data_IF_054182798078
#
_entry.id   IF_054182798078
#
_cell.length_a   1.000
_cell.length_b   1.000
_cell.length_c   1.000
_cell.angle_alpha   90.00
_cell.angle_beta   90.00
_cell.angle_gamma   90.00
#
_symmetry.space_group_name_H-M   'P 1'
#
loop_
_entity.id
_entity.type
_entity.pdbx_description
1 polymer ?
#
# COMPACT_ATOMS: atom_id res chain seq x y z
N UNK A 1 -26.59 3.38 -9.49
CA UNK A 1 -25.61 4.14 -9.57
C UNK A 1 -25.30 5.01 -8.94
N UNK A 2 -24.84 5.36 -7.71
CA UNK A 2 -24.40 5.98 -6.75
C UNK A 2 -23.40 5.85 -5.79
N UNK A 3 -22.49 6.51 -6.69
CA UNK A 3 -21.18 6.50 -6.48
C UNK A 3 -20.81 7.74 -5.29
N UNK A 4 -21.24 8.00 -4.02
CA UNK A 4 -21.09 8.68 -3.11
C UNK A 4 -21.34 8.55 -1.97
N UNK A 5 -20.27 8.18 -1.20
CA UNK A 5 -20.37 8.14 0.13
C UNK A 5 -20.20 9.77 0.77
N UNK A 6 -21.05 10.46 0.64
CA UNK A 6 -20.39 11.53 1.69
C UNK A 6 -19.40 11.67 2.60
N UNK A 7 -18.51 12.11 2.27
CA UNK A 7 -17.50 12.93 3.74
C UNK A 7 -16.84 12.06 4.18
N UNK A 8 -16.26 10.91 3.28
CA UNK A 8 -15.29 9.97 3.87
C UNK A 8 -14.32 9.82 2.69
N UNK A 9 -12.99 10.55 3.06
CA UNK A 9 -12.12 10.05 1.93
C UNK A 9 -11.65 8.56 1.52
N UNK A 10 -12.83 8.48 0.18
CA UNK A 10 -12.90 7.39 -0.52
C UNK A 10 -11.40 6.60 -0.82
N UNK A 11 -11.71 5.35 -0.98
CA UNK A 11 -10.45 4.59 -1.51
C UNK A 11 -11.52 4.09 -2.65
N UNK A 12 -10.56 3.73 -4.13
CA UNK A 12 -11.13 3.34 -5.75
C UNK A 12 -11.35 2.11 -5.07
N UNK A 13 -12.65 1.56 -5.06
CA UNK A 13 -12.98 0.08 -4.80
C UNK A 13 -13.96 -0.24 -5.64
N UNK A 14 -13.46 -1.70 -6.53
CA UNK A 14 -13.92 -2.17 -7.47
C UNK A 14 -15.43 -2.83 -6.82
N UNK A 15 -16.22 -2.75 -7.11
CA UNK A 15 -17.69 -3.20 -6.59
C UNK A 15 -18.60 -3.98 -8.02
N UNK A 16 -19.38 -4.92 -7.00
CA UNK A 16 -20.59 -5.23 -8.17
C UNK A 16 -20.02 -6.78 -9.21
N UNK A 17 -20.37 -6.44 -10.57
CA UNK A 17 -20.04 -7.48 -11.11
C UNK A 17 -18.46 -8.01 -11.68
N UNK A 18 -18.25 -6.80 -11.89
CA UNK A 18 -16.47 -6.81 -12.05
C UNK A 18 -16.15 -7.99 -11.04
N UNK A 19 -16.25 -6.71 -9.86
CA UNK A 19 -15.38 -8.15 -8.47
C UNK A 19 -15.69 -8.93 -8.17
N UNK A 20 -16.86 -9.59 -8.27
CA UNK A 20 -17.84 -10.64 -8.69
C UNK A 20 -17.16 -11.97 -9.36
N UNK A 21 -17.03 -11.13 -10.92
CA UNK A 21 -15.79 -12.17 -11.69
C UNK A 21 -14.21 -12.11 -11.40
N UNK A 22 -13.75 -11.23 -10.54
CA UNK A 22 -12.14 -11.09 -10.46
C UNK A 22 -12.22 -12.38 -9.44
N UNK A 23 -13.36 -12.33 -8.28
CA UNK A 23 -13.43 -13.44 -7.15
C UNK A 23 -13.32 -14.62 -7.96
N UNK A 24 -14.38 -15.15 -9.00
CA UNK A 24 -14.76 -16.13 -9.78
C UNK A 24 -13.61 -16.60 -10.69
N UNK A 25 -12.79 -15.87 -11.37
CA UNK A 25 -12.03 -16.35 -12.14
C UNK A 25 -10.86 -16.72 -11.24
N UNK A 26 -10.44 -16.48 -9.85
CA UNK A 26 -9.24 -16.64 -8.62
C UNK A 26 -8.53 -15.69 -9.86
N UNK A 27 -8.37 -14.61 -9.59
CA UNK A 27 -7.46 -13.50 -10.40
C UNK A 27 -5.98 -13.49 -9.52
N UNK A 28 -5.06 -13.91 -9.91
CA UNK A 28 -3.66 -13.66 -9.05
C UNK A 28 -3.51 -12.38 -8.66
N UNK A 29 -3.72 -11.46 -9.12
CA UNK A 29 -3.66 -10.00 -8.58
C UNK A 29 -4.98 -9.25 -9.10
N UNK A 30 -5.54 -8.58 -7.59
CA UNK A 30 -7.10 -8.05 -8.36
C UNK A 30 -6.76 -6.45 -8.89
N UNK A 31 -7.78 -5.98 -9.43
CA UNK A 31 -7.61 -4.24 -9.97
C UNK A 31 -7.44 -4.00 -9.26
N UNK A 32 -8.26 -3.52 -7.96
CA UNK A 32 -7.88 -2.90 -6.90
C UNK A 32 -7.87 -3.78 -5.34
N UNK A 33 -6.50 -3.54 -5.07
CA UNK A 33 -5.77 -4.28 -4.22
C UNK A 33 -5.89 -3.40 -2.51
N UNK A 34 -6.68 -4.34 -1.83
CA UNK A 34 -7.15 -3.53 -0.55
C UNK A 34 -6.50 -3.91 0.67
N UNK A 35 -6.39 -3.61 2.19
CA UNK A 35 -6.29 -4.13 2.92
C UNK A 35 -7.32 -3.07 4.49
N UNK A 36 -7.18 -3.88 4.71
CA UNK A 36 -8.30 -3.56 6.48
C UNK A 36 -7.04 -3.67 7.48
N UNK A 37 -6.81 -2.67 8.25
CA UNK A 37 -5.41 -3.12 8.92
C UNK A 37 -6.18 -2.49 10.17
N UNK A 38 -5.82 -3.63 11.24
CA UNK A 38 -6.09 -2.73 12.74
C UNK A 38 -5.16 -3.55 13.27
N UNK A 39 -5.48 -2.37 14.22
CA UNK A 39 -4.39 -1.78 15.66
C UNK A 39 -4.72 -2.66 16.58
N UNK A 40 -3.87 -2.81 17.33
CA UNK A 40 -3.41 -3.39 18.86
C UNK A 40 -4.02 -2.07 19.91
N UNK A 41 -4.67 -2.62 20.88
CA UNK A 41 -5.27 -1.71 21.95
C UNK A 41 -4.49 -0.53 22.18
N UNK A 42 -3.86 -0.09 22.57
CA UNK A 42 -2.98 0.79 22.77
C UNK A 42 -3.03 2.23 21.30
N UNK A 43 -2.64 1.66 20.36
CA UNK A 43 -2.62 2.32 18.62
C UNK A 43 -4.00 2.48 18.49
N UNK A 44 -4.95 1.81 19.04
CA UNK A 44 -6.66 1.74 18.61
C UNK A 44 -7.12 3.12 18.99
N UNK A 45 -6.59 3.72 19.80
CA UNK A 45 -6.98 4.85 20.93
C UNK A 45 -6.27 6.00 20.69
N UNK A 46 -5.16 6.09 20.38
CA UNK A 46 -4.43 7.25 19.89
C UNK A 46 -4.05 7.49 18.85
N UNK A 47 -4.63 8.74 18.06
CA UNK A 47 -4.14 9.26 16.79
C UNK A 47 -3.02 9.30 16.19
N UNK A 48 -2.27 9.70 17.39
CA UNK A 48 -0.95 9.99 16.77
C UNK A 48 0.16 8.82 15.93
N UNK A 49 -0.36 8.19 17.24
CA UNK A 49 0.73 5.86 17.02
C UNK A 49 -0.13 5.78 16.30
N UNK A 50 -1.46 5.78 15.48
CA UNK A 50 -2.35 5.15 14.85
C UNK A 50 -1.55 5.89 13.15
N UNK A 51 -1.01 7.52 13.37
CA UNK A 51 -0.33 8.12 12.09
C UNK A 51 0.91 7.62 12.08
N UNK A 52 1.60 7.33 12.74
CA UNK A 52 3.24 6.77 12.67
C UNK A 52 2.93 5.21 12.01
N UNK A 53 2.27 4.72 12.66
CA UNK A 53 2.01 3.01 11.40
C UNK A 53 1.59 3.52 10.35
N UNK A 54 0.59 4.55 10.12
CA UNK A 54 0.64 4.66 8.99
C UNK A 54 0.90 5.15 7.61
N UNK A 55 2.57 5.81 8.41
CA UNK A 55 3.53 6.26 7.79
C UNK A 55 4.17 5.33 7.65
N UNK A 56 4.50 4.22 8.31
CA UNK A 56 5.56 3.30 8.34
C UNK A 56 5.11 2.30 7.21
N UNK A 57 3.84 2.07 6.96
CA UNK A 57 3.22 1.53 6.30
C UNK A 57 2.99 2.22 4.64
N UNK A 58 2.36 3.00 4.28
CA UNK A 58 2.56 3.90 3.05
C UNK A 58 3.85 4.25 2.67
N UNK A 59 3.58 3.54 1.36
CA UNK A 59 5.35 4.18 0.66
C UNK A 59 5.41 5.19 0.19
N UNK A 60 6.44 5.74 0.18
CA UNK A 60 6.99 6.99 0.37
C UNK A 60 8.20 6.99 -0.50
N UNK A 61 8.03 7.40 -2.10
CA UNK A 61 9.05 7.82 -3.24
C UNK A 61 9.52 9.13 -2.59
N UNK A 62 10.34 9.47 -3.43
CA UNK A 62 11.38 10.68 -3.30
C UNK A 62 10.78 11.60 -3.93
N UNK A 63 9.95 11.85 -4.96
CA UNK A 63 8.71 12.49 -5.55
C UNK A 63 7.51 13.16 -4.98
N UNK A 64 7.68 12.22 -3.57
CA UNK A 64 6.09 12.71 -2.37
C UNK A 64 6.86 13.92 -1.56
N UNK A 65 8.50 13.69 -1.64
CA UNK A 65 8.67 14.41 -0.17
C UNK A 65 9.99 15.47 -1.01
N UNK A 66 10.31 15.38 -1.83
CA UNK A 66 11.37 16.48 -2.49
C UNK A 66 10.87 16.52 -3.99
N UNK A 67 11.22 17.73 -4.53
CA UNK A 67 11.59 18.19 -5.66
C UNK A 67 12.52 17.90 -6.29
N UNK A 68 13.02 16.78 -7.95
CA UNK A 68 14.46 17.01 -8.17
C UNK A 68 14.05 18.07 -9.44
N UNK A 69 15.06 18.61 -9.28
CA UNK A 69 15.54 19.49 -10.40
C UNK A 69 17.39 19.19 -11.13
N UNK A 70 16.88 18.90 -12.73
CA UNK A 70 18.34 18.82 -13.26
C UNK A 70 19.06 19.91 -13.70
N UNK A 71 20.46 19.47 -13.59
CA UNK A 71 20.83 20.30 -14.25
C UNK A 71 21.84 20.45 -14.91
N UNK A 72 22.10 20.66 -16.39
CA UNK A 72 21.97 20.19 -17.54
C UNK A 72 23.49 20.24 -17.67
N UNK A 73 24.02 21.90 -17.44
CA UNK A 73 25.21 22.23 -17.63
C UNK A 73 26.65 22.01 -16.80
N UNK A 74 25.75 21.45 -15.49
CA UNK A 74 27.00 20.92 -14.05
C UNK A 74 27.20 19.35 -14.39
N UNK A 75 25.90 18.70 -14.99
CA UNK A 75 25.59 17.42 -14.81
C UNK A 75 25.32 17.06 -13.63
N UNK A 76 24.60 17.83 -12.71
CA UNK A 76 24.10 17.92 -11.10
C UNK A 76 22.76 17.69 -11.14
N UNK A 77 22.11 16.78 -9.89
CA UNK A 77 20.62 16.68 -9.95
C UNK A 77 20.44 17.51 -8.33
N UNK A 78 19.89 18.21 -8.67
CA UNK A 78 19.30 19.10 -6.76
C UNK A 78 18.20 18.75 -6.97
N UNK A 79 17.84 17.91 -5.46
CA UNK A 79 16.52 17.14 -4.96
C UNK A 79 16.58 18.58 -3.59
N UNK A 80 15.11 19.18 -3.92
CA UNK A 80 14.99 19.95 -2.63
C UNK A 80 13.69 19.18 -1.92
N UNK A 81 14.26 18.87 -0.90
CA UNK A 81 13.24 18.16 0.29
C UNK A 81 12.31 19.30 0.62
N UNK A 82 10.90 18.69 0.29
CA UNK A 82 9.77 19.72 1.11
C UNK A 82 9.31 19.51 2.62
N UNK A 83 9.77 20.31 3.60
CA UNK A 83 10.05 20.30 5.20
C UNK A 83 8.74 19.93 5.66
N UNK A 84 7.71 20.56 5.01
CA UNK A 84 6.14 20.44 5.51
C UNK A 84 5.58 18.45 5.14
N UNK A 85 6.22 18.14 4.14
CA UNK A 85 5.41 16.95 3.69
C UNK A 85 6.70 16.23 4.74
N UNK A 86 7.64 16.22 4.88
CA UNK A 86 8.51 15.69 5.74
C UNK A 86 8.42 15.38 7.46
N UNK A 87 7.57 16.40 7.81
CA UNK A 87 7.58 16.61 9.15
C UNK A 87 6.09 15.69 9.17
N UNK A 88 5.38 15.55 8.05
CA UNK A 88 4.40 14.57 8.16
C UNK A 88 4.01 13.58 8.08
N UNK A 89 5.24 12.84 7.31
CA UNK A 89 5.24 11.56 7.33
C UNK A 89 6.33 11.03 8.78
N UNK A 90 7.08 12.42 9.15
CA UNK A 90 8.46 11.87 10.29
C UNK A 90 9.71 11.06 10.04
N UNK A 91 10.01 11.75 8.84
CA UNK A 91 10.97 11.78 7.51
C UNK A 91 12.30 13.00 8.51
N UNK A 92 13.37 12.35 8.61
CA UNK A 92 14.76 13.00 8.97
C UNK A 92 15.54 13.32 7.27
N UNK A 93 16.29 13.97 7.97
CA UNK A 93 17.29 14.39 6.23
C UNK A 93 18.40 13.28 6.34
N UNK A 94 18.54 12.82 7.30
CA UNK A 94 19.62 11.78 7.22
C UNK A 94 19.19 10.02 6.82
N UNK A 95 17.78 9.90 6.65
CA UNK A 95 17.63 8.85 6.05
C UNK A 95 17.18 9.10 4.45
N UNK A 96 16.84 10.39 4.44
CA UNK A 96 16.98 10.69 2.86
C UNK A 96 18.76 10.88 2.69
N UNK A 97 19.10 10.62 3.15
CA UNK A 97 20.67 10.46 2.18
C UNK A 97 21.14 9.29 2.47
N UNK A 98 20.46 8.54 3.62
CA UNK A 98 21.16 6.85 3.58
C UNK A 98 20.73 5.93 2.03
N UNK A 99 18.88 6.87 2.20
CA UNK A 99 17.90 5.96 1.04
C UNK A 99 18.61 6.86 -0.37
N UNK A 100 19.75 8.07 -0.65
CA UNK A 100 20.18 8.33 -2.26
C UNK A 100 21.50 7.57 -2.34
N UNK A 101 22.16 7.28 -1.06
CA UNK A 101 23.40 6.54 -1.23
C UNK A 101 22.88 5.05 -1.48
N UNK A 102 22.35 5.22 -0.70
CA UNK A 102 22.10 3.00 -1.67
C UNK A 102 22.15 2.62 -3.09
N UNK A 103 22.02 4.23 -4.24
CA UNK A 103 21.99 3.87 -5.40
C UNK A 103 23.37 4.35 -5.96
N UNK A 104 23.93 2.92 -6.59
CA UNK A 104 24.69 3.12 -7.11
C UNK A 104 25.20 4.30 -7.90
N UNK A 105 26.65 4.54 -7.82
CA UNK A 105 26.98 5.11 -8.71
C UNK A 105 27.02 6.63 -8.32
N UNK A 106 26.57 7.72 -7.19
CA UNK A 106 26.20 8.94 -7.12
C UNK A 106 26.56 9.57 -5.65
N UNK A 107 27.80 10.76 -5.53
CA UNK A 107 27.91 10.93 -4.39
C UNK A 107 26.89 11.84 -4.37
N UNK A 108 26.25 12.10 -2.61
CA UNK A 108 24.98 12.80 -2.73
C UNK A 108 25.71 13.47 -1.31
N UNK A 109 25.84 14.77 -1.83
CA UNK A 109 26.48 16.22 -0.42
C UNK A 109 25.10 16.59 -0.07
N UNK A 110 25.28 17.10 1.04
CA UNK A 110 24.04 18.42 1.22
C UNK A 110 24.69 19.37 1.30
N UNK A 111 24.28 20.58 0.53
CA UNK A 111 24.75 21.67 0.66
C UNK A 111 22.93 22.65 0.92
N UNK A 112 23.49 23.32 1.47
CA UNK A 112 22.19 24.59 1.94
C UNK A 112 20.54 24.22 1.86
N UNK A 113 20.77 22.91 2.33
CA UNK A 113 19.01 22.20 2.69
C UNK A 113 18.51 21.90 1.37
N UNK A 114 19.42 21.54 0.21
CA UNK A 114 18.85 21.01 -1.01
C UNK A 114 20.07 19.96 -0.88
N UNK A 115 19.93 18.44 -1.60
CA UNK A 115 20.77 17.48 -1.74
C UNK A 115 21.54 17.34 -3.29
N UNK A 116 22.46 17.48 -3.46
CA UNK A 116 23.47 17.75 -4.63
C UNK A 116 23.68 16.23 -4.86
N UNK A 117 23.39 16.25 -5.90
CA UNK A 117 23.68 14.23 -6.66
C UNK A 117 24.39 14.60 -7.66
N UNK A 118 25.92 14.33 -7.11
CA UNK A 118 26.76 14.54 -8.50
C UNK A 118 26.85 12.97 -8.96
N UNK A 119 26.96 13.09 -10.28
CA UNK A 119 27.75 11.73 -10.78
C UNK A 119 28.98 11.37 -11.39
N UNK A 120 29.85 10.20 -11.12
CA UNK A 120 31.32 9.55 -11.33
C UNK A 120 31.31 9.83 -12.58
N UNK A 121 30.43 9.55 -13.55
CA UNK A 121 30.93 9.13 -14.97
C UNK A 121 30.01 10.98 -15.44
N UNK A 122 30.66 11.69 -16.05
CA UNK A 122 29.92 12.46 -16.78
C UNK A 122 29.03 11.99 -18.06
N UNK A 123 28.11 12.07 -18.32
CA UNK A 123 27.57 11.75 -19.27
C UNK A 123 25.55 11.70 -19.71
N UNK A 124 25.34 12.28 -20.38
CA UNK A 124 23.68 12.99 -20.74
C UNK A 124 22.51 11.64 -20.44
N UNK A 125 22.91 10.50 -20.93
CA UNK A 125 22.19 9.41 -20.87
C UNK A 125 21.88 8.47 -19.22
N UNK A 126 23.58 8.89 -18.55
CA UNK A 126 23.40 8.40 -17.54
C UNK A 126 22.54 9.16 -16.39
N UNK A 127 22.94 10.63 -17.13
CA UNK A 127 21.98 11.58 -15.54
C UNK A 127 20.57 11.15 -15.77
N UNK A 128 20.09 11.08 -17.22
CA UNK A 128 18.62 10.87 -17.29
C UNK A 128 18.46 9.34 -16.92
N UNK A 129 19.21 8.48 -16.66
CA UNK A 129 18.65 7.04 -16.03
C UNK A 129 18.78 7.29 -14.65
N UNK A 130 19.93 7.92 -14.17
CA UNK A 130 19.99 8.05 -12.50
C UNK A 130 18.68 9.27 -12.15
N UNK A 131 18.15 10.04 -12.83
CA UNK A 131 17.09 10.89 -12.81
C UNK A 131 15.72 9.82 -12.94
N UNK A 132 15.91 9.03 -13.52
CA UNK A 132 14.23 8.05 -13.60
C UNK A 132 14.93 6.87 -12.50
N UNK A 133 16.06 6.48 -12.18
CA UNK A 133 15.88 5.51 -11.10
C UNK A 133 15.81 6.67 -9.61
N UNK A 134 15.65 7.85 -9.29
CA UNK A 134 15.65 9.00 -8.19
C UNK A 134 14.24 8.83 -8.27
N UNK A 135 13.37 9.09 -9.34
CA UNK A 135 12.13 8.99 -8.97
C UNK A 135 10.98 7.78 -8.97
N UNK A 136 11.69 6.71 -9.14
CA UNK A 136 11.35 5.72 -8.56
C UNK A 136 12.09 4.79 -7.47
N UNK A 137 12.96 5.78 -6.45
CA UNK A 137 13.47 5.25 -5.47
C UNK A 137 12.40 5.61 -4.48
N UNK A 138 12.23 4.38 -3.48
CA UNK A 138 11.35 3.99 -2.26
C UNK A 138 12.45 4.91 -0.79
N UNK A 139 11.88 5.52 0.31
CA UNK A 139 12.61 5.92 1.05
C UNK A 139 12.38 5.14 2.02
N UNK A 140 10.91 5.09 2.62
CA UNK A 140 10.35 4.69 3.34
C UNK A 140 9.01 3.79 2.52
N UNK A 141 8.26 2.61 3.53
CA UNK A 141 7.00 2.03 3.28
C UNK A 141 7.18 0.49 3.07
N UNK A 142 6.14 -0.21 2.75
CA UNK A 142 6.02 -1.28 2.30
C UNK A 142 5.61 -1.45 1.09
N UNK A 143 6.39 -2.55 0.31
CA UNK A 143 6.33 -2.84 -1.35
C UNK A 143 4.73 -2.77 -1.54
N UNK A 144 4.40 -2.43 -2.99
CA UNK A 144 2.93 -2.80 -3.21
C UNK A 144 1.47 -2.13 -2.19
N UNK A 145 1.69 -0.91 -1.20
CA UNK A 145 1.14 -0.08 -0.63
C UNK A 145 1.59 1.37 -1.27
N UNK A 146 0.56 1.71 -1.42
CA UNK A 146 0.51 3.18 -2.59
C UNK A 146 -0.16 4.21 -1.91
N UNK A 147 -1.34 4.24 -1.08
CA UNK A 147 -1.45 5.25 -0.09
C UNK A 147 -2.28 4.37 1.18
N UNK A 148 -2.39 5.17 2.16
CA UNK A 148 -3.11 4.71 3.35
C UNK A 148 -3.93 5.82 4.04
N UNK A 149 -5.24 5.35 4.42
CA UNK A 149 -6.17 6.29 5.19
C UNK A 149 -6.67 5.89 6.49
N UNK A 150 -6.76 6.87 7.38
CA UNK A 150 -6.93 6.62 8.97
C UNK A 150 -8.43 6.89 8.92
N UNK A 151 -9.28 5.50 9.44
CA UNK A 151 -10.67 5.98 9.70
C UNK A 151 -11.14 5.45 11.22
N UNK A 152 -11.63 5.99 11.59
CA UNK A 152 -12.55 6.01 13.06
C UNK A 152 -13.92 5.32 12.96
N UNK A 153 -13.80 4.26 13.42
CA UNK A 153 -14.59 3.37 13.43
C UNK A 153 -15.70 3.60 15.31
N UNK A 154 -17.09 3.50 14.94
CA UNK A 154 -17.65 3.58 16.42
C UNK A 154 -17.21 2.76 17.71
N UNK A 155 -16.91 1.63 17.39
CA UNK A 155 -16.50 0.27 18.05
C UNK A 155 -15.09 -0.03 18.09
N UNK A 156 -14.64 -0.08 16.93
CA UNK A 156 -13.54 -0.65 16.38
C UNK A 156 -12.25 0.46 16.25
N UNK A 157 -12.55 1.87 17.03
CA UNK A 157 -11.37 2.85 17.42
C UNK A 157 -10.54 3.31 15.81
N UNK A 158 -9.26 4.07 16.13
CA UNK A 158 -8.81 4.12 14.68
C UNK A 158 -8.04 2.74 13.77
N UNK A 159 -8.72 2.37 12.42
CA UNK A 159 -8.66 1.64 11.45
C UNK A 159 -8.29 1.94 10.32
N UNK A 160 -7.00 0.82 10.10
CA UNK A 160 -6.36 1.53 8.96
C UNK A 160 -7.19 1.16 7.57
N UNK A 161 -7.14 1.98 6.57
CA UNK A 161 -7.29 1.28 5.31
C UNK A 161 -6.26 1.50 4.19
N UNK A 162 -5.76 0.41 3.30
CA UNK A 162 -4.77 0.85 2.34
C UNK A 162 -5.62 0.87 0.87
N UNK A 163 -4.56 1.51 0.00
CA UNK A 163 -5.01 0.91 -1.43
C UNK A 163 -3.63 0.33 -1.91
N UNK A 164 -3.60 -0.75 -2.19
CA UNK A 164 -2.24 -2.06 -2.41
C UNK A 164 -3.01 -3.03 -1.11
N UNK A 165 -1.78 -4.72 -1.33
CA UNK A 165 -2.48 -5.46 -0.40
C UNK A 165 -0.58 -5.71 -0.40
N UNK A 166 -0.30 -5.89 0.78
CA UNK A 166 1.03 -6.38 0.86
C UNK A 166 1.00 -7.44 2.86
N UNK A 167 0.50 -8.74 2.44
CA UNK A 167 -0.09 -9.17 4.43
C UNK A 167 1.15 -9.63 4.83
N UNK A 168 2.39 -9.65 4.48
CA UNK A 168 3.54 -10.46 4.64
C UNK A 168 4.27 -9.34 5.60
N UNK A 169 4.42 -8.13 5.04
CA UNK A 169 5.38 -7.30 6.08
C UNK A 169 4.39 -6.70 6.42
N UNK A 170 3.20 -5.94 6.40
CA UNK A 170 2.04 -5.57 7.50
C UNK A 170 1.96 -6.14 8.30
N UNK A 171 1.91 -7.92 8.50
CA UNK A 171 1.73 -8.51 9.89
C UNK A 171 2.59 -8.31 10.42
N UNK A 172 3.93 -8.70 10.15
CA UNK A 172 4.89 -8.14 10.85
C UNK A 172 5.41 -6.84 11.79
N UNK A 173 4.21 -5.55 11.57
CA UNK A 173 4.94 -4.33 11.86
C UNK A 173 4.49 -4.51 13.59
N UNK A 174 5.29 -4.21 14.33
CA UNK A 174 4.25 -3.32 15.59
C UNK A 174 3.27 -2.62 15.96
N UNK A 175 2.25 -2.79 16.69
CA UNK A 175 0.97 -2.27 16.73
C UNK A 175 0.08 -2.78 15.72
N UNK A 176 -0.03 -3.54 15.03
CA UNK A 176 -0.77 -3.89 13.55
C UNK A 176 -1.30 -5.16 14.47
N UNK A 177 -2.40 -5.87 14.30
CA UNK A 177 -3.21 -6.83 15.04
C UNK A 177 -3.14 -7.94 13.77
N UNK A 178 -2.46 -9.07 14.01
CA UNK A 178 -2.89 -9.71 13.28
C UNK A 178 -3.50 -10.54 12.82
N UNK A 179 -4.73 -11.06 13.97
CA UNK A 179 -5.55 -11.48 13.94
C UNK A 179 -7.03 -11.11 13.30
N UNK A 180 -7.05 -9.95 12.69
CA UNK A 180 -8.23 -9.28 12.67
C UNK A 180 -7.84 -8.52 11.04
N UNK A 181 -6.65 -8.13 10.78
CA UNK A 181 -6.22 -7.53 9.72
C UNK A 181 -6.37 -8.37 8.72
N UNK A 182 -6.82 -7.85 7.18
CA UNK A 182 -7.92 -8.45 6.55
C UNK A 182 -7.50 -8.32 4.74
N UNK A 183 -7.18 -8.74 3.90
CA UNK A 183 -7.16 -8.31 2.40
C UNK A 183 -7.78 -8.79 1.71
N UNK A 184 -8.39 -7.73 0.38
CA UNK A 184 -9.23 -8.52 -0.63
C UNK A 184 -8.10 -9.28 -1.70
N UNK A 185 -7.05 -9.52 -1.32
CA UNK A 185 -6.42 -10.26 -2.39
C UNK A 185 -6.28 -11.85 -2.33
N UNK A 186 -7.04 -12.90 -2.73
CA UNK A 186 -7.41 -14.45 -2.20
C UNK A 186 -6.06 -14.79 -2.44
N UNK A 187 -4.90 -14.34 -2.99
CA UNK A 187 -3.78 -15.54 -3.49
C UNK A 187 -2.72 -15.12 -2.41
N UNK A 188 -2.90 -13.88 -2.02
CA UNK A 188 -2.05 -13.29 -0.63
C UNK A 188 -2.71 -13.99 0.75
N UNK A 189 -3.36 -14.28 0.83
CA UNK A 189 -4.47 -14.90 1.69
C UNK A 189 -3.87 -16.28 1.57
N UNK A 190 -4.08 -17.08 0.66
CA UNK A 190 -3.95 -18.65 0.11
C UNK A 190 -2.67 -18.96 0.48
N UNK A 191 -1.11 -18.08 0.63
CA UNK A 191 -0.03 -18.17 0.42
C UNK A 191 0.12 -18.24 2.10
N UNK A 192 -0.22 -16.79 2.70
CA UNK A 192 0.38 -16.88 3.93
C UNK A 192 -0.72 -17.13 5.35
N UNK A 193 -1.87 -17.71 4.69
CA UNK A 193 -2.97 -18.16 6.17
C UNK A 193 -3.36 -19.29 5.44
N UNK A 194 -3.53 -19.84 4.82
CA UNK A 194 -3.53 -20.90 3.71
C UNK A 194 -4.58 -21.56 3.41
N UNK A 195 -5.05 -22.10 2.54
CA UNK A 195 -6.55 -22.99 1.62
C UNK A 195 -8.04 -22.73 2.35
N UNK A 196 -8.08 -22.72 3.67
CA UNK A 196 -8.94 -22.85 4.49
C UNK A 196 -9.40 -20.87 4.47
N UNK A 197 -8.19 -20.35 5.30
CA UNK A 197 -8.27 -18.77 5.06
C UNK A 197 -9.11 -18.13 3.72
N UNK A 198 -8.24 -18.76 2.28
CA UNK A 198 -8.85 -18.63 1.31
C UNK A 198 -10.41 -18.85 0.92
N UNK A 199 -10.66 -19.66 1.31
CA UNK A 199 -12.04 -20.48 0.95
C UNK A 199 -13.46 -19.54 2.13
N UNK A 200 -12.74 -19.05 3.01
CA UNK A 200 -13.53 -18.29 4.04
C UNK A 200 -13.60 -16.81 3.62
N UNK A 201 -12.42 -16.43 3.04
CA UNK A 201 -12.46 -15.13 2.45
C UNK A 201 -13.13 -14.95 1.06
N UNK A 202 -12.94 -16.01 0.20
CA UNK A 202 -13.58 -16.02 -1.11
C UNK A 202 -15.25 -15.96 -0.64
N UNK A 203 -16.11 -16.57 0.46
CA UNK A 203 -17.12 -16.87 0.78
C UNK A 203 -17.53 -15.59 1.32
N UNK A 204 -16.56 -15.07 2.31
CA UNK A 204 -16.94 -13.29 2.54
C UNK A 204 -17.13 -12.28 1.81
N UNK A 205 -16.41 -12.24 0.69
CA UNK A 205 -16.02 -11.29 -0.57
C UNK A 205 -16.94 -11.22 -0.99
N UNK A 206 -17.65 -12.29 -1.96
CA UNK A 206 -18.60 -12.44 -2.84
C UNK A 206 -19.81 -12.32 -1.90
N UNK A 207 -20.35 -12.93 -0.97
CA UNK A 207 -21.42 -12.17 -0.22
C UNK A 207 -21.33 -10.77 0.07
N UNK A 208 -20.41 -10.00 0.47
CA UNK A 208 -20.58 -8.94 0.69
C UNK A 208 -20.54 -7.98 -0.77
N UNK A 209 -19.74 -8.42 -1.90
CA UNK A 209 -20.19 -7.52 -3.18
C UNK A 209 -21.31 -7.91 -3.83
N UNK A 210 -22.71 -8.72 -3.11
CA UNK A 210 -23.59 -9.24 -4.00
C UNK A 210 -24.54 -8.68 -2.71
N UNK A 211 -24.43 -8.52 -1.93
CA UNK A 211 -25.14 -7.93 -0.44
C UNK A 211 -25.24 -6.14 -0.89
N UNK A 212 -23.67 -5.56 -1.24
CA UNK A 212 -23.77 -3.86 -1.87
C UNK A 212 -24.65 -4.05 -2.70
N UNK A 213 -24.63 -4.85 -3.67
CA UNK A 213 -25.82 -4.50 -4.90
C UNK A 213 -27.13 -4.71 -4.63
N UNK A 214 -27.73 -5.00 -3.12
CA UNK A 214 -28.99 -5.03 -2.91
C UNK A 214 -29.03 -6.37 -3.62
N UNK A 215 -28.40 -7.46 -4.15
CA UNK A 215 -28.96 -8.89 -4.21
C UNK A 215 -28.58 -9.91 -2.82
N UNK A 216 -29.50 -10.72 -2.66
CA UNK A 216 -30.08 -11.03 -1.65
C UNK A 216 -29.63 -12.93 -2.11
N UNK A 217 -28.27 -13.29 -2.45
CA UNK A 217 -28.33 -14.65 -2.71
C UNK A 217 -28.01 -15.67 -1.19
N UNK A 218 -28.65 -17.02 -1.35
CA UNK A 218 -28.60 -17.46 -0.12
C UNK A 218 -26.63 -18.03 0.07
N UNK A 219 -26.34 -18.24 1.27
CA UNK A 219 -24.86 -18.57 1.70
C UNK A 219 -24.51 -19.77 1.13
N UNK A 220 -25.50 -20.78 1.10
CA UNK A 220 -25.12 -22.09 0.80
C UNK A 220 -24.66 -22.32 -0.64
N UNK A 221 -25.07 -21.31 -1.76
CA UNK A 221 -24.82 -21.93 -2.94
C UNK A 221 -22.93 -21.09 -2.94
N UNK A 222 -22.80 -19.85 -2.21
CA UNK A 222 -21.43 -18.57 -1.81
C UNK A 222 -20.57 -20.62 -1.75
N UNK A 223 -20.83 -21.05 -0.35
CA UNK A 223 -20.08 -22.19 -0.35
C UNK A 223 -19.48 -23.25 -0.86
N UNK A 224 -20.77 -23.79 -1.91
CA UNK A 224 -20.31 -24.86 -2.91
C UNK A 224 -19.64 -23.90 -3.64
N UNK A 225 -19.43 -23.02 -4.37
CA UNK A 225 -18.83 -22.40 -5.13
C UNK A 225 -17.12 -21.98 -4.46
N UNK A 226 -17.11 -21.68 -3.36
CA UNK A 226 -16.11 -21.75 -2.44
C UNK A 226 -15.05 -22.87 -2.12
N UNK A 227 -15.90 -24.10 -1.55
CA UNK A 227 -15.64 -25.20 -1.45
C UNK A 227 -15.00 -25.80 -2.67
N UNK A 228 -15.99 -25.71 -3.62
CA UNK A 228 -15.15 -26.80 -5.61
C UNK A 228 -14.28 -25.53 -5.60
N UNK A 229 -13.49 -24.45 -5.39
CA UNK A 229 -12.46 -23.67 -5.57
C UNK A 229 -11.05 -24.28 -5.15
N UNK A 230 -11.51 -24.39 -4.26
CA UNK A 230 -10.27 -24.74 -2.66
C UNK A 230 -10.15 -26.11 -2.61
N UNK A 231 -11.16 -27.31 -3.13
CA UNK A 231 -10.89 -28.79 -3.26
C UNK A 231 -9.39 -29.25 -3.33
N UNK A 232 -8.64 -28.74 -4.43
CA UNK A 232 -7.50 -29.38 -4.87
C UNK A 232 -5.98 -29.02 -3.99
N UNK A 233 -6.43 -28.17 -2.44
CA UNK A 233 -5.48 -27.70 -2.27
C UNK A 233 -5.03 -25.86 -2.55
N UNK A 234 -5.30 -25.64 -3.81
CA UNK A 234 -5.09 -24.70 -4.71
C UNK A 234 -6.38 -24.05 -5.11
N UNK A 235 -6.24 -22.52 -5.17
CA UNK A 235 -7.41 -22.04 -5.64
C UNK A 235 -7.12 -21.87 -6.83
N UNK A 236 -8.48 -22.22 -7.42
CA UNK A 236 -8.52 -21.94 -9.00
C UNK A 236 -10.33 -21.43 -9.27
N UNK A 237 -10.08 -21.28 -10.39
CA UNK A 237 -11.12 -20.80 -11.20
C UNK A 237 -12.42 -22.02 -12.23
#
# INVERSE_FOLDING_TARGET
>A
RTFHYAGVAEINVTLGLPRLIEIVDARSIPSTPMMTIYLRDEYKLNPDLSKEIANKIEITRLTDVADIEMDLINIVIYIKPNKKTMEKKGLTLDELLDGLQSVRKTDAKIEKGAIKVTLDEPGYMNLQNVNETLKKLKIKGIDGIKRVIIRKEPNEGYVIYSEGSNLTEVLEIEGVDPYRTSTNDIHAVARELGIEAARNMIIQEAHNTLSEQGLNVDLRHIMLVADVMTADGTVRA
#
